data_IF_042999744081
#
_entry.id   IF_042999744081
#
_cell.length_a   1.000
_cell.length_b   1.000
_cell.length_c   1.000
_cell.angle_alpha   90.00
_cell.angle_beta   90.00
_cell.angle_gamma   90.00
#
_symmetry.space_group_name_H-M   'P 1'
#
loop_
_entity.id
_entity.type
_entity.pdbx_description
1 polymer ?
#
# COMPACT_ATOMS: atom_id res chain seq x y z
N UNK A 1 15.82 -27.10 -18.03
CA UNK A 1 16.60 -27.71 -17.48
C UNK A 1 16.69 -28.36 -15.74
N UNK A 2 15.69 -29.50 -15.80
CA UNK A 2 15.88 -29.16 -13.91
C UNK A 2 17.37 -29.94 -13.81
N UNK A 3 17.76 -28.76 -12.32
CA UNK A 3 18.73 -28.78 -11.90
C UNK A 3 18.90 -30.18 -11.05
N UNK A 4 20.41 -30.54 -11.21
CA UNK A 4 20.61 -31.69 -10.78
C UNK A 4 21.58 -31.72 -9.59
N UNK A 5 21.09 -32.52 -8.64
CA UNK A 5 21.19 -32.31 -7.05
C UNK A 5 22.60 -32.57 -6.93
N UNK A 6 23.81 -31.80 -6.82
CA UNK A 6 25.15 -32.36 -6.97
C UNK A 6 25.44 -31.99 -5.41
N UNK A 7 24.72 -31.93 -4.66
CA UNK A 7 24.66 -31.47 -3.06
C UNK A 7 25.78 -33.31 -2.37
N UNK A 8 25.76 -34.21 -2.72
CA UNK A 8 26.50 -35.70 -2.60
C UNK A 8 28.40 -35.53 -3.57
N UNK A 9 27.85 -35.14 -4.28
CA UNK A 9 29.53 -34.91 -5.11
C UNK A 9 30.02 -34.05 -4.27
N UNK A 10 29.63 -32.88 -4.01
CA UNK A 10 30.21 -31.90 -3.41
C UNK A 10 30.99 -32.37 -1.79
N UNK A 11 30.15 -32.96 -1.21
CA UNK A 11 30.32 -33.40 0.47
C UNK A 11 31.14 -34.37 0.23
N UNK A 12 31.28 -35.29 -0.93
CA UNK A 12 32.58 -36.66 -0.96
C UNK A 12 34.14 -35.92 -1.53
N UNK A 13 33.75 -34.66 -2.16
CA UNK A 13 35.26 -33.61 -2.47
C UNK A 13 35.93 -32.93 -1.80
N UNK A 14 34.71 -32.41 -0.64
CA UNK A 14 35.27 -32.06 0.52
C UNK A 14 35.63 -33.22 1.55
N UNK A 15 35.36 -33.88 1.82
CA UNK A 15 36.31 -35.46 2.34
C UNK A 15 37.31 -35.54 2.16
N UNK A 16 37.56 -35.44 0.53
CA UNK A 16 38.92 -36.40 0.27
C UNK A 16 39.79 -35.07 0.13
N UNK A 17 39.43 -33.64 0.44
CA UNK A 17 40.25 -32.75 0.50
C UNK A 17 40.58 -32.55 1.88
N UNK A 18 39.62 -32.74 2.99
CA UNK A 18 39.92 -33.01 4.27
C UNK A 18 40.93 -33.76 4.94
N UNK A 19 40.98 -35.05 3.79
CA UNK A 19 42.00 -35.85 3.79
C UNK A 19 43.11 -36.15 3.31
N UNK A 20 43.47 -34.69 2.54
CA UNK A 20 44.58 -34.63 1.70
C UNK A 20 45.57 -33.67 3.05
N UNK A 21 44.61 -33.29 4.12
CA UNK A 21 45.38 -31.88 4.80
C UNK A 21 46.19 -32.48 5.92
N UNK A 22 47.13 -32.77 6.45
CA UNK A 22 48.22 -32.85 7.45
C UNK A 22 46.91 -32.35 9.04
N UNK A 23 47.21 -33.58 9.87
CA UNK A 23 46.82 -33.65 11.11
C UNK A 23 46.78 -32.67 11.69
N UNK A 24 47.37 -31.66 11.51
CA UNK A 24 47.89 -30.27 12.69
C UNK A 24 47.10 -29.24 12.29
N UNK A 25 46.96 -29.25 10.49
CA UNK A 25 45.91 -28.42 9.87
C UNK A 25 44.90 -28.44 10.20
N UNK A 26 43.78 -30.26 9.83
CA UNK A 26 42.85 -30.57 10.22
C UNK A 26 42.13 -30.25 11.73
N UNK A 27 42.84 -29.85 12.91
CA UNK A 27 42.96 -29.85 14.04
C UNK A 27 42.55 -27.98 14.19
N UNK A 28 43.11 -27.42 13.47
CA UNK A 28 42.84 -26.02 13.02
C UNK A 28 41.60 -25.38 12.51
N UNK A 29 41.32 -26.68 11.28
CA UNK A 29 39.98 -26.45 10.62
C UNK A 29 38.80 -26.74 11.42
N UNK A 30 38.43 -28.09 12.20
CA UNK A 30 37.84 -28.72 12.51
C UNK A 30 37.10 -28.16 14.02
N UNK A 31 38.37 -27.07 14.60
CA UNK A 31 37.83 -26.35 15.70
C UNK A 31 37.01 -25.58 15.48
N UNK A 32 35.62 -25.35 15.90
CA UNK A 32 35.05 -23.96 15.15
C UNK A 32 35.34 -22.77 16.09
N UNK A 33 35.40 -22.00 15.44
CA UNK A 33 35.89 -20.25 15.60
C UNK A 33 34.80 -20.11 16.57
N UNK A 34 35.89 -20.82 18.22
CA UNK A 34 34.34 -20.79 19.32
C UNK A 34 35.47 -19.62 20.43
N UNK A 35 35.82 -18.61 20.18
CA UNK A 35 35.85 -17.64 20.95
C UNK A 35 35.09 -16.92 20.39
N UNK A 36 33.60 -16.63 20.32
CA UNK A 36 32.77 -15.93 20.64
C UNK A 36 32.93 -15.09 21.13
N UNK A 37 33.34 -14.04 21.19
CA UNK A 37 33.30 -12.85 22.09
C UNK A 37 31.67 -12.63 22.84
N UNK A 38 31.91 -12.39 24.15
CA UNK A 38 30.69 -12.11 24.68
C UNK A 38 29.48 -10.82 23.73
N UNK A 39 30.93 -10.47 22.87
CA UNK A 39 29.72 -9.26 22.36
C UNK A 39 29.57 -9.36 21.07
N UNK A 40 29.78 -10.43 20.36
CA UNK A 40 29.38 -10.96 19.18
C UNK A 40 28.34 -12.24 19.49
N UNK A 41 28.31 -12.66 20.37
CA UNK A 41 26.72 -13.20 21.18
C UNK A 41 25.87 -12.56 20.79
N UNK A 42 26.00 -11.07 21.33
CA UNK A 42 24.83 -10.09 21.55
C UNK A 42 24.35 -9.41 20.61
N UNK A 43 25.57 -9.06 19.33
CA UNK A 43 25.38 -8.96 17.98
C UNK A 43 24.33 -10.01 17.36
N UNK A 44 24.45 -11.23 17.56
CA UNK A 44 23.91 -12.12 16.70
C UNK A 44 22.82 -12.42 17.47
N UNK A 45 22.40 -11.89 18.86
CA UNK A 45 20.87 -12.50 19.09
C UNK A 45 20.16 -10.97 19.07
N UNK A 46 20.81 -9.74 18.46
CA UNK A 46 20.36 -8.48 18.18
C UNK A 46 19.54 -8.90 16.79
N UNK A 47 20.70 -9.95 15.88
CA UNK A 47 19.95 -10.22 14.11
C UNK A 47 19.22 -10.98 14.42
N UNK A 48 19.13 -11.85 15.37
CA UNK A 48 17.95 -13.04 15.08
C UNK A 48 16.46 -12.69 15.80
N UNK A 49 16.52 -11.30 16.72
CA UNK A 49 15.52 -10.57 16.81
C UNK A 49 15.14 -10.14 16.30
N UNK A 50 16.03 -9.02 15.29
CA UNK A 50 15.44 -8.12 13.91
C UNK A 50 14.78 -8.77 13.26
N UNK A 51 15.06 -10.09 12.80
CA UNK A 51 14.90 -11.08 11.57
C UNK A 51 13.80 -11.72 11.73
N UNK A 52 13.58 -11.96 12.95
CA UNK A 52 12.10 -13.09 13.94
C UNK A 52 10.68 -11.39 13.61
N UNK A 53 11.25 -10.66 14.43
CA UNK A 53 10.38 -9.20 14.13
C UNK A 53 9.90 -8.86 12.90
N UNK A 54 10.95 -9.00 11.91
CA UNK A 54 10.40 -8.59 10.36
C UNK A 54 9.65 -9.86 9.59
N UNK A 55 9.49 -11.20 10.17
CA UNK A 55 8.77 -11.84 9.55
C UNK A 55 6.96 -12.29 10.32
N UNK A 56 7.18 -11.32 10.77
CA UNK A 56 6.15 -11.26 12.47
C UNK A 56 5.47 -9.97 11.72
N UNK A 57 6.03 -8.77 11.14
CA UNK A 57 5.90 -7.80 10.68
C UNK A 57 5.06 -8.33 9.21
N UNK A 58 5.83 -8.79 8.44
CA UNK A 58 5.76 -9.43 7.18
C UNK A 58 4.14 -10.49 7.05
N UNK A 59 4.06 -10.98 7.99
CA UNK A 59 2.64 -12.02 8.16
C UNK A 59 1.68 -11.24 8.11
N UNK A 60 1.60 -10.02 9.14
CA UNK A 60 0.79 -9.04 9.78
C UNK A 60 0.34 -8.32 7.97
N UNK A 61 1.17 -8.17 7.24
CA UNK A 61 0.88 -7.33 5.90
C UNK A 61 0.72 -7.94 5.15
N UNK A 62 0.98 -9.33 4.96
CA UNK A 62 0.39 -10.35 3.57
C UNK A 62 -1.14 -11.10 4.05
N UNK A 63 -1.01 -10.93 5.60
CA UNK A 63 -2.53 -11.01 6.12
C UNK A 63 -3.84 -9.61 5.72
N UNK A 64 -3.08 -9.27 6.17
CA UNK A 64 -4.03 -7.53 5.81
C UNK A 64 -4.32 -7.42 4.22
N UNK A 65 -3.21 -7.63 3.20
CA UNK A 65 -3.40 -7.51 2.01
C UNK A 65 -4.43 -8.64 1.34
N UNK A 66 -4.45 -10.14 1.83
CA UNK A 66 -4.68 -10.87 1.68
C UNK A 66 -6.24 -10.74 1.68
N UNK A 67 -6.55 -10.37 2.82
CA UNK A 67 -7.96 -9.54 2.96
C UNK A 67 -8.69 -8.76 2.41
N UNK A 68 -8.06 -7.32 2.31
CA UNK A 68 -8.56 -6.46 1.53
C UNK A 68 -8.70 -6.88 -0.16
N UNK A 69 -7.73 -8.02 -0.21
CA UNK A 69 -8.37 -8.28 -1.55
C UNK A 69 -9.14 -9.34 -1.81
N UNK A 70 -9.87 -10.22 -0.81
CA UNK A 70 -10.69 -10.89 -1.03
C UNK A 70 -12.08 -9.96 -0.35
N UNK A 71 -11.84 -9.33 0.24
CA UNK A 71 -13.22 -8.39 0.67
C UNK A 71 -13.78 -7.26 -0.47
N UNK A 72 -12.78 -6.89 -0.87
CA UNK A 72 -12.91 -5.48 -2.16
C UNK A 72 -14.03 -5.88 -2.82
N UNK A 73 -14.42 -7.10 -3.29
CA UNK A 73 -15.62 -7.11 -4.06
C UNK A 73 -17.09 -7.04 -4.08
N UNK A 74 -17.13 -7.52 -2.29
CA UNK A 74 -18.63 -7.39 -1.66
C UNK A 74 -18.30 -5.75 -0.79
N UNK A 75 -17.31 -5.50 -0.78
CA UNK A 75 -17.31 -3.96 -0.32
C UNK A 75 -17.58 -2.93 -1.14
N UNK A 76 -17.08 -3.15 -2.21
CA UNK A 76 -17.84 -2.36 -3.32
C UNK A 76 -18.96 -1.88 -3.72
N UNK A 77 -19.58 -3.59 -3.65
CA UNK A 77 -20.94 -3.50 -3.96
C UNK A 77 -21.72 -3.14 -2.76
N UNK A 78 -22.31 -1.59 -2.99
CA UNK A 78 -23.02 -0.89 -2.17
C UNK A 78 -24.50 -1.14 -2.68
N UNK A 79 -24.93 -2.32 -3.40
CA UNK A 79 -26.67 -2.79 -3.35
C UNK A 79 -27.31 -2.96 -2.06
N UNK A 80 -28.37 -2.37 -1.96
CA UNK A 80 -29.22 -2.35 -1.31
C UNK A 80 -29.78 -3.67 -0.73
N UNK A 81 -29.96 -4.29 -2.09
CA UNK A 81 -30.75 -5.59 -2.05
C UNK A 81 -29.92 -7.00 -1.17
N UNK A 82 -30.16 -6.68 0.31
CA UNK A 82 -29.92 -7.98 0.67
C UNK A 82 -30.97 -8.37 1.10
N UNK A 83 -31.29 -9.77 1.05
CA UNK A 83 -32.00 -10.48 1.28
C UNK A 83 -32.32 -10.51 2.76
N UNK A 84 -33.39 -10.66 2.98
CA UNK A 84 -33.94 -10.69 5.06
C UNK A 84 -33.38 -11.72 5.63
N UNK A 85 -32.63 -11.65 6.12
CA UNK A 85 -32.02 -12.97 7.48
C UNK A 85 -30.59 -14.12 6.70
N UNK A 86 -29.54 -13.25 7.53
CA UNK A 86 -28.36 -13.66 7.18
C UNK A 86 -27.95 -12.48 8.95
N UNK A 87 -27.77 -13.97 10.10
CA UNK A 87 -27.06 -13.33 11.56
C UNK A 87 -26.17 -12.44 11.23
N UNK A 88 -25.89 -11.38 12.18
CA UNK A 88 -24.91 -10.63 11.77
C UNK A 88 -23.94 -11.25 12.38
N UNK A 89 -22.64 -11.93 11.93
CA UNK A 89 -21.44 -12.31 12.22
C UNK A 89 -20.27 -11.36 12.63
N UNK A 90 -19.88 -10.81 13.80
CA UNK A 90 -19.08 -10.19 14.15
C UNK A 90 -17.68 -10.74 14.18
N UNK A 91 -17.02 -10.15 13.18
CA UNK A 91 -16.21 -10.91 12.81
C UNK A 91 -14.73 -9.54 13.25
N UNK A 92 -13.81 -10.27 14.46
CA UNK A 92 -13.00 -9.66 14.77
C UNK A 92 -11.65 -10.10 13.81
N UNK A 93 -10.88 -9.55 13.14
CA UNK A 93 -9.89 -9.40 12.08
C UNK A 93 -8.99 -10.13 13.16
N UNK A 94 -8.56 -11.28 13.27
CA UNK A 94 -8.10 -12.10 13.59
C UNK A 94 -6.25 -12.23 13.24
N UNK A 95 -5.39 -11.22 13.47
CA UNK A 95 -4.07 -11.24 12.67
C UNK A 95 -3.03 -12.66 12.80
N UNK A 96 -3.56 -13.42 13.91
CA UNK A 96 -2.62 -14.84 14.12
C UNK A 96 -3.94 -15.84 13.32
N UNK A 97 -4.94 -15.76 13.12
CA UNK A 97 -5.72 -16.46 12.33
C UNK A 97 -5.87 -17.04 10.97
N UNK A 98 -5.05 -17.95 10.78
CA UNK A 98 -4.18 -18.53 9.48
C UNK A 98 -6.16 -18.83 8.32
N UNK A 99 -6.77 -18.89 8.66
CA UNK A 99 -8.13 -18.67 7.58
C UNK A 99 -9.04 -18.08 7.93
N UNK A 100 -9.34 -16.72 8.23
CA UNK A 100 -10.90 -16.06 8.01
C UNK A 100 -11.18 -16.41 6.25
N UNK A 101 -12.19 -16.77 6.56
CA UNK A 101 -13.45 -17.09 5.20
C UNK A 101 -13.91 -16.02 4.24
N UNK A 102 -13.06 -14.73 3.89
CA UNK A 102 -13.63 -13.45 3.57
C UNK A 102 -14.01 -13.59 2.52
N UNK A 103 -13.38 -14.80 1.62
CA UNK A 103 -13.91 -15.06 0.48
C UNK A 103 -15.24 -15.70 0.43
N UNK A 104 -16.23 -15.72 1.24
CA UNK A 104 -17.39 -16.45 1.42
C UNK A 104 -18.37 -15.30 1.56
N UNK A 105 -18.09 -14.06 1.58
CA UNK A 105 -18.94 -12.70 1.85
C UNK A 105 -18.99 -11.96 1.03
N UNK A 106 -20.73 -12.76 0.13
CA UNK A 106 -21.04 -12.15 -1.19
C UNK A 106 -21.61 -10.75 -0.72
N UNK A 107 -21.76 -9.90 0.37
CA UNK A 107 -22.29 -9.00 0.78
C UNK A 107 -21.54 -8.57 2.34
N UNK A 108 -22.00 -7.26 2.22
CA UNK A 108 -21.43 -6.52 3.54
C UNK A 108 -22.63 -5.32 3.53
N UNK A 109 -22.84 -5.00 4.94
CA UNK A 109 -23.69 -3.49 5.96
C UNK A 109 -22.43 -2.77 5.52
N UNK A 110 -23.08 -1.56 5.56
CA UNK A 110 -22.55 -0.10 5.83
C UNK A 110 -21.17 -0.49 6.98
N UNK A 111 -22.09 -0.79 8.38
CA UNK A 111 -21.08 -0.87 9.34
C UNK A 111 -20.30 -1.67 9.50
N UNK A 112 -20.20 -3.24 8.66
CA UNK A 112 -19.36 -3.91 8.82
C UNK A 112 -18.19 -3.42 7.71
N UNK A 113 -18.60 -2.81 6.79
CA UNK A 113 -17.33 -2.12 6.09
C UNK A 113 -16.83 -0.85 6.65
N UNK A 114 -17.61 -0.49 7.26
CA UNK A 114 -16.63 0.38 8.44
C UNK A 114 -15.94 0.08 9.74
N UNK A 115 -16.16 -1.25 9.77
CA UNK A 115 -15.59 -2.03 10.83
C UNK A 115 -14.39 -2.68 10.24
N UNK A 116 -14.23 -2.92 9.02
CA UNK A 116 -13.13 -3.43 8.02
C UNK A 116 -12.69 -2.77 7.85
N UNK A 117 -12.48 -1.20 7.47
CA UNK A 117 -11.90 0.22 6.99
C UNK A 117 -10.86 0.53 8.89
N UNK A 118 -11.94 0.68 9.97
CA UNK A 118 -11.04 0.76 10.92
C UNK A 118 -10.33 -0.20 11.43
N UNK A 119 -9.91 -1.44 11.43
CA UNK A 119 -9.55 -2.45 11.69
C UNK A 119 -8.22 -2.50 10.79
N UNK A 120 -8.48 -2.61 9.36
CA UNK A 120 -7.06 -2.20 8.53
C UNK A 120 -6.42 -0.94 9.04
N UNK A 121 -7.04 -0.13 9.09
CA UNK A 121 -6.02 1.05 10.02
C UNK A 121 -5.41 0.99 10.93
N UNK A 122 -6.26 0.21 12.22
CA UNK A 122 -5.06 -0.01 13.28
C UNK A 122 -3.82 -1.25 12.82
N UNK A 123 -4.12 -1.97 12.01
CA UNK A 123 -3.23 -2.79 11.86
C UNK A 123 -1.99 -2.33 10.82
N UNK A 124 -2.45 -1.33 10.02
CA UNK A 124 -1.60 -0.24 8.99
C UNK A 124 -0.80 0.57 9.94
N UNK A 125 -0.84 1.17 10.96
CA UNK A 125 -0.85 1.99 12.00
C UNK A 125 0.36 1.14 12.78
N UNK A 126 -0.73 0.15 13.35
CA UNK A 126 0.72 -1.08 14.07
C UNK A 126 1.65 -1.69 13.60
N UNK A 127 1.69 -1.82 11.93
CA UNK A 127 2.60 -2.40 11.38
C UNK A 127 3.47 -1.53 11.12
N UNK A 128 3.47 -0.20 10.59
CA UNK A 128 4.06 1.09 10.87
C UNK A 128 5.07 1.71 12.01
N UNK A 129 4.48 0.94 12.97
CA UNK A 129 4.87 1.42 14.67
C UNK A 129 5.73 0.50 15.10
N UNK A 130 5.71 -0.80 14.46
CA UNK A 130 6.45 -2.06 14.50
C UNK A 130 7.75 -1.87 13.46
N UNK A 131 7.54 -1.13 12.24
CA UNK A 131 8.69 -0.79 10.89
C UNK A 131 9.69 0.02 12.04
N UNK A 132 9.22 1.26 12.30
CA UNK A 132 9.92 1.92 13.20
C UNK A 132 10.78 1.34 14.20
N UNK A 133 10.25 0.87 15.01
CA UNK A 133 11.17 -0.48 15.95
C UNK A 133 12.10 -1.29 15.38
N UNK A 134 11.58 -1.69 13.73
CA UNK A 134 12.89 -2.58 13.92
C UNK A 134 14.10 -1.52 13.18
N UNK A 135 13.84 -0.26 12.68
CA UNK A 135 14.75 0.84 12.36
C UNK A 135 15.47 0.77 13.73
N UNK A 136 14.95 1.22 15.04
CA UNK A 136 15.52 1.78 16.22
C UNK A 136 16.48 0.13 16.62
N UNK A 137 15.97 -0.94 16.33
CA UNK A 137 16.83 -2.00 16.53
C UNK A 137 18.03 -2.08 16.05
N UNK A 138 18.06 -1.99 14.65
CA UNK A 138 18.81 -1.34 13.42
C UNK A 138 20.13 -0.58 14.07
N UNK A 139 19.70 0.80 14.53
CA UNK A 139 20.42 1.36 15.39
C UNK A 139 20.61 0.97 16.31
N UNK A 140 20.14 0.80 17.13
CA UNK A 140 20.98 -0.07 18.72
C UNK A 140 22.18 -1.25 17.88
N UNK A 141 21.80 -1.66 17.03
CA UNK A 141 22.58 -2.73 16.48
C UNK A 141 24.03 -1.94 15.86
N UNK A 142 23.98 -0.95 15.35
CA UNK A 142 24.82 -0.28 14.35
C UNK A 142 25.92 0.83 15.85
N UNK A 143 25.35 1.30 16.59
CA UNK A 143 25.70 1.72 17.55
C UNK A 143 26.54 0.82 18.24
N UNK A 144 26.26 -0.59 18.37
CA UNK A 144 27.20 -1.40 19.51
C UNK A 144 28.17 -1.96 18.36
N UNK A 145 27.77 -1.80 17.03
CA UNK A 145 28.95 -2.49 16.25
C UNK A 145 29.95 -1.50 16.03
N UNK A 146 29.50 0.00 16.16
CA UNK A 146 30.40 1.51 16.48
C UNK A 146 31.54 1.46 17.81
N UNK A 147 30.35 1.03 18.85
CA UNK A 147 31.41 0.99 19.91
C UNK A 147 32.45 0.01 19.92
N UNK A 148 32.66 -0.70 19.39
CA UNK A 148 33.22 -2.11 19.14
C UNK A 148 34.61 -2.07 17.97
N UNK A 149 34.44 -0.76 17.69
CA UNK A 149 35.90 0.06 16.78
C UNK A 149 36.67 0.70 18.04
N UNK A 150 37.63 -0.11 18.31
CA UNK A 150 38.82 0.60 18.63
C UNK A 150 38.85 2.27 18.71
N UNK A 151 38.84 2.87 19.77
CA UNK A 151 39.63 4.34 19.69
C UNK A 151 40.35 4.74 18.54
N UNK A 152 41.59 3.68 18.95
CA UNK A 152 42.92 3.69 17.83
C UNK A 152 42.70 3.73 16.42
N UNK A 153 42.25 2.63 16.23
CA UNK A 153 41.46 2.59 14.49
C UNK A 153 40.98 3.50 14.46
N UNK A 154 40.03 4.75 14.95
CA UNK A 154 39.75 5.86 15.05
C UNK A 154 40.96 6.72 14.03
N UNK A 155 41.84 6.93 14.62
CA UNK A 155 43.06 7.60 13.95
C UNK A 155 44.18 6.95 13.02
N UNK A 156 43.93 5.98 12.70
CA UNK A 156 44.57 5.06 11.22
C UNK A 156 43.48 5.65 9.96
N UNK A 157 44.11 5.36 8.81
CA UNK A 157 44.24 6.63 7.82
C UNK A 157 43.00 5.36 7.30
N UNK A 158 42.07 5.77 6.87
CA UNK A 158 40.88 4.73 6.03
C UNK A 158 40.95 3.52 5.31
N UNK A 159 42.20 3.43 4.42
CA UNK A 159 42.78 2.05 3.90
C UNK A 159 43.52 1.24 4.91
N UNK A 160 43.73 1.60 6.27
CA UNK A 160 44.38 0.93 7.23
C UNK A 160 42.86 -0.14 8.46
N UNK A 161 42.06 0.41 7.90
CA UNK A 161 40.34 0.73 8.74
C UNK A 161 39.54 -0.46 8.52
N UNK A 162 39.55 -1.11 7.31
CA UNK A 162 39.10 -1.99 6.75
C UNK A 162 39.16 -3.35 7.46
N UNK A 163 38.50 -3.90 8.01
CA UNK A 163 38.73 -5.56 8.59
C UNK A 163 37.43 -5.86 8.18
N UNK A 164 37.61 -7.41 7.80
CA UNK A 164 36.75 -7.90 7.81
C UNK A 164 35.32 -7.89 8.36
N UNK A 165 35.59 -7.84 9.51
CA UNK A 165 34.53 -7.78 10.10
C UNK A 165 33.60 -6.68 10.09
N UNK A 166 34.23 -5.03 9.71
CA UNK A 166 33.42 -4.08 9.88
C UNK A 166 32.67 -4.17 8.25
N UNK A 167 32.90 -4.98 7.32
CA UNK A 167 32.84 -5.27 6.00
C UNK A 167 31.61 -5.93 6.10
N UNK A 168 31.43 -7.26 7.01
CA UNK A 168 30.74 -8.04 7.14
C UNK A 168 29.75 -7.32 7.91
N UNK A 169 29.58 -6.43 8.99
CA UNK A 169 29.00 -5.48 9.42
C UNK A 169 27.97 -4.80 8.59
N UNK A 170 28.73 -3.86 7.50
CA UNK A 170 27.99 -2.83 6.76
C UNK A 170 27.07 -3.90 5.80
N UNK A 171 27.42 -5.00 5.31
CA UNK A 171 26.79 -5.72 4.64
C UNK A 171 25.73 -6.49 5.39
N UNK A 172 25.62 -6.45 6.49
CA UNK A 172 24.47 -7.22 7.41
C UNK A 172 23.25 -5.55 7.80
N UNK A 173 23.98 -4.16 7.66
CA UNK A 173 23.59 -3.03 7.80
C UNK A 173 22.89 -3.06 6.00
N UNK A 174 23.19 -3.07 5.45
CA UNK A 174 22.49 -2.85 3.83
C UNK A 174 21.44 -4.10 3.53
N UNK A 175 21.55 -5.30 4.37
CA UNK A 175 20.76 -6.04 4.30
C UNK A 175 19.41 -5.94 5.29
N UNK A 176 19.76 -5.59 6.43
CA UNK A 176 18.79 -4.87 7.12
C UNK A 176 17.96 -3.78 6.66
N UNK A 177 18.45 -2.84 6.36
CA UNK A 177 17.81 -1.67 5.31
C UNK A 177 17.41 -2.67 4.25
N UNK A 178 17.34 -2.72 3.25
CA UNK A 178 16.86 -3.73 1.88
C UNK A 178 15.54 -4.57 2.66
N UNK A 179 15.52 -4.87 4.18
CA UNK A 179 14.50 -5.58 4.42
C UNK A 179 13.35 -4.33 5.01
N UNK A 180 13.77 -4.09 5.94
CA UNK A 180 13.24 -2.62 5.95
C UNK A 180 12.28 -1.82 4.98
N UNK A 181 13.42 -1.46 3.72
CA UNK A 181 12.78 -1.30 3.01
C UNK A 181 11.65 -1.75 1.74
N UNK A 182 11.70 -2.55 2.35
CA UNK A 182 10.97 -4.45 1.15
C UNK A 182 9.33 -3.98 2.14
N UNK A 183 9.71 -4.12 3.38
CA UNK A 183 8.45 -4.29 4.21
C UNK A 183 7.45 -2.93 4.18
N UNK A 184 8.11 -1.76 4.28
CA UNK A 184 7.39 -0.50 4.33
C UNK A 184 7.08 -0.39 2.53
N UNK A 185 7.59 -0.95 1.81
CA UNK A 185 7.33 -0.74 0.26
C UNK A 185 5.50 -1.51 0.29
N UNK A 186 5.91 -3.29 0.74
CA UNK A 186 4.55 -3.93 0.63
C UNK A 186 3.68 -2.80 1.90
N UNK A 187 3.94 -2.28 2.98
CA UNK A 187 2.72 -1.72 3.63
C UNK A 187 2.46 -0.35 3.04
N UNK A 188 2.97 0.34 1.66
CA UNK A 188 2.56 1.26 1.15
C UNK A 188 1.95 0.96 0.00
N UNK A 189 2.07 -0.32 -0.29
CA UNK A 189 1.21 -0.79 -1.74
C UNK A 189 0.09 -1.09 -0.98
N UNK A 190 -0.32 -2.07 -0.15
CA UNK A 190 -1.51 -2.28 0.45
C UNK A 190 -2.09 -1.07 1.24
N UNK A 191 -1.64 0.04 1.60
CA UNK A 191 -2.15 1.14 1.98
C UNK A 191 -2.84 2.12 1.13
N UNK A 192 -1.86 1.74 -0.34
CA UNK A 192 -2.64 2.75 -1.63
C UNK A 192 -4.47 1.45 -1.58
N UNK A 193 -4.04 0.65 -2.30
CA UNK A 193 -5.11 -0.49 -2.35
C UNK A 193 -6.60 -0.14 -1.50
N UNK A 194 -5.73 0.02 -0.13
CA UNK A 194 -7.35 0.26 0.73
C UNK A 194 -7.60 1.63 0.63
N UNK A 195 -6.83 2.56 0.29
CA UNK A 195 -7.19 4.42 -0.19
C UNK A 195 -7.76 4.19 -1.28
N UNK A 196 -7.65 3.56 -2.30
CA UNK A 196 -8.12 3.40 -3.82
C UNK A 196 -9.47 2.86 -3.59
N UNK A 197 -9.74 1.91 -2.86
CA UNK A 197 -11.01 1.32 -2.39
C UNK A 197 -11.92 2.13 -1.55
N UNK A 198 -11.57 2.99 -0.72
CA UNK A 198 -12.31 3.80 0.36
C UNK A 198 -12.18 4.81 -0.75
N UNK A 199 -11.95 5.66 -1.95
CA UNK A 199 -12.20 6.58 -2.60
C UNK A 199 -13.55 5.73 -3.67
N UNK A 200 -13.84 4.75 -4.12
CA UNK A 200 -14.19 4.11 -4.61
C UNK A 200 -15.59 4.22 -4.17
N UNK A 201 -15.78 4.23 -2.64
CA UNK A 201 -17.15 4.19 -2.04
C UNK A 201 -17.21 5.32 -1.72
N UNK A 202 -16.32 6.11 -1.19
CA UNK A 202 -17.05 7.46 -1.16
C UNK A 202 -17.65 7.96 -2.74
N UNK A 203 -17.19 7.32 -3.68
CA UNK A 203 -17.48 8.36 -5.03
C UNK A 203 -19.03 7.52 -5.30
N UNK A 204 -19.42 6.46 -4.99
CA UNK A 204 -20.32 5.84 -5.34
C UNK A 204 -21.76 5.82 -4.08
N UNK A 205 -21.39 6.63 -2.86
CA UNK A 205 -21.62 7.42 -2.31
C UNK A 205 -22.42 8.70 -2.41
N UNK A 206 -21.50 9.26 -2.73
CA UNK A 206 -21.38 10.59 -3.38
C UNK A 206 -22.55 10.55 -4.39
N UNK A 207 -22.11 9.91 -5.52
CA UNK A 207 -23.27 9.83 -6.86
C UNK A 207 -24.26 9.42 -6.24
N UNK A 208 -24.69 8.88 -5.12
CA UNK A 208 -26.23 8.01 -4.80
C UNK A 208 -26.71 9.31 -3.65
N UNK A 209 -26.00 10.20 -3.39
CA UNK A 209 -27.01 11.12 -2.75
C UNK A 209 -26.88 12.24 -3.53
N UNK A 210 -26.15 12.73 -5.10
CA UNK A 210 -26.59 12.89 -5.85
C UNK A 210 -28.13 12.33 -6.66
N UNK A 211 -27.75 11.17 -6.97
CA UNK A 211 -28.82 10.62 -7.56
C UNK A 211 -30.15 10.62 -6.68
N UNK A 212 -30.19 10.70 -5.40
CA UNK A 212 -31.53 10.73 -4.53
C UNK A 212 -32.32 12.26 -4.65
N UNK A 213 -31.34 13.12 -4.50
CA UNK A 213 -31.67 14.71 -5.40
C UNK A 213 -32.30 14.41 -6.01
N UNK A 214 -31.56 14.21 -7.28
CA UNK A 214 -32.30 13.69 -9.04
C UNK A 214 -33.63 13.11 -8.86
N UNK A 215 -33.66 12.03 -8.16
CA UNK A 215 -34.88 11.08 -7.91
C UNK A 215 -35.72 11.45 -7.02
N UNK A 216 -35.95 12.11 -6.54
CA UNK A 216 -37.15 13.04 -5.87
C UNK A 216 -37.56 13.86 -6.26
N UNK A 217 -36.84 14.41 -7.07
CA UNK A 217 -37.12 16.19 -7.80
C UNK A 217 -37.99 15.39 -8.87
N UNK A 218 -37.36 14.51 -9.79
CA UNK A 218 -38.17 13.62 -11.06
C UNK A 218 -39.26 13.05 -10.20
N UNK A 219 -39.38 12.57 -9.10
CA UNK A 219 -40.33 11.52 -8.44
C UNK A 219 -41.49 12.52 -8.02
N UNK A 220 -40.77 13.62 -7.49
CA UNK A 220 -42.14 15.12 -7.37
C UNK A 220 -42.59 15.57 -9.07
N UNK A 221 -41.91 15.74 -9.86
CA UNK A 221 -42.35 15.97 -11.23
C UNK A 221 -43.23 14.94 -11.59
N UNK A 222 -43.06 13.31 -11.65
CA UNK A 222 -43.94 12.68 -11.74
C UNK A 222 -45.36 12.26 -11.08
N UNK A 223 -45.16 12.77 -10.14
CA UNK A 223 -46.52 12.69 -9.16
C UNK A 223 -47.39 13.95 -9.57
N UNK A 224 -46.40 14.80 -10.26
CA UNK A 224 -47.11 16.40 -10.63
C UNK A 224 -47.66 16.35 -11.53
N UNK A 225 -47.16 14.81 -12.44
CA UNK A 225 -47.68 14.63 -14.17
C UNK A 225 -48.60 13.49 -14.09
N UNK A 226 -48.84 12.52 -13.33
CA UNK A 226 -49.85 12.31 -12.81
C UNK A 226 -51.57 12.31 -12.47
N UNK A 227 -51.56 13.36 -11.78
CA UNK A 227 -52.68 14.47 -11.75
C UNK A 227 -52.82 15.41 -12.73
N UNK A 228 -52.51 15.38 -14.02
CA UNK A 228 -52.89 16.16 -14.68
C UNK A 228 -53.56 15.47 -16.23
N UNK A 229 -54.99 15.95 -16.18
CA UNK A 229 -55.41 15.64 -17.14
C UNK A 229 -55.25 17.10 -17.79
N UNK A 230 -55.00 17.30 -19.22
CA UNK A 230 -54.73 18.13 -20.08
C UNK A 230 -55.81 19.16 -20.25
N UNK A 231 -56.03 20.23 -19.55
CA UNK A 231 -56.80 20.99 -19.67
C UNK A 231 -55.70 22.83 -20.24
N UNK A 232 -56.18 23.52 -21.44
CA UNK A 232 -55.59 24.20 -22.13
C UNK A 232 -56.09 25.35 -21.56
N UNK A 233 -55.26 26.03 -20.83
CA UNK A 233 -55.19 27.59 -20.37
C UNK A 233 -54.09 28.52 -19.83
N UNK A 234 -53.64 29.06 -20.77
CA UNK A 234 -52.23 30.41 -20.56
C UNK A 234 -53.02 30.80 -19.03
N UNK A 235 -52.14 30.72 -17.88
CA UNK A 235 -52.28 32.06 -17.40
C UNK A 235 -50.94 31.85 -16.09
N UNK A 236 -50.17 33.14 -16.48
CA UNK A 236 -48.50 33.58 -15.50
C UNK A 236 -49.29 33.42 -13.95
N UNK A 237 -48.60 32.59 -13.07
CA UNK A 237 -48.46 33.24 -11.60
C UNK A 237 -47.18 32.36 -11.06
N UNK A 238 -46.15 33.35 -11.38
CA UNK A 238 -44.90 32.92 -10.30
C UNK A 238 -45.20 32.43 -9.13
N UNK A 239 -44.41 31.20 -8.83
CA UNK A 239 -44.03 30.47 -7.17
C UNK A 239 -43.03 29.67 -7.59
N UNK A 240 -41.67 30.64 -7.88
CA UNK A 240 -40.54 30.26 -7.55
C UNK A 240 -39.76 30.47 -6.34
N UNK A 241 -40.03 29.16 -5.81
CA UNK A 241 -38.92 29.29 -4.33
C UNK A 241 -37.22 28.59 -4.94
N UNK A 242 -36.67 28.82 -5.80
CA UNK A 242 -35.36 27.94 -6.62
C UNK A 242 -35.06 29.35 -7.30
N UNK A 243 -34.79 30.53 -6.87
CA UNK A 243 -34.08 31.43 -7.54
C UNK A 243 -32.65 30.76 -7.97
N UNK A 244 -32.48 30.67 -9.52
CA UNK A 244 -31.62 31.55 -9.74
C UNK A 244 -30.21 31.03 -10.28
N UNK A 245 -29.98 29.93 -11.18
CA UNK A 245 -28.73 29.68 -12.19
C UNK A 245 -29.10 29.15 -13.61
N UNK A 246 -29.76 29.95 -13.88
CA UNK A 246 -29.64 29.45 -15.83
C UNK A 246 -30.21 30.73 -16.13
N UNK A 247 -29.05 31.24 -16.76
CA UNK A 247 -28.44 31.80 -18.24
C UNK A 247 -27.70 32.23 -18.64
N UNK A 248 -26.83 31.33 -19.26
CA UNK A 248 -25.60 31.37 -20.36
C UNK A 248 -25.82 30.30 -20.94
N UNK A 249 -26.19 30.56 -22.40
CA UNK A 249 -25.57 30.26 -23.19
C UNK A 249 -25.60 28.56 -24.33
N UNK A 250 -25.77 27.82 -25.05
CA UNK A 250 -26.54 28.56 -26.25
C UNK A 250 -26.49 27.57 -27.34
N UNK A 251 -27.73 26.98 -27.81
CA UNK A 251 -28.03 26.52 -29.11
C UNK A 251 -27.03 26.74 -30.02
N UNK A 252 -25.93 26.62 -30.23
CA UNK A 252 -25.38 27.04 -31.95
C UNK A 252 -25.69 25.41 -32.48
N UNK A 253 -26.47 25.60 -33.49
CA UNK A 253 -26.46 24.52 -34.59
C UNK A 253 -25.17 24.79 -36.08
N UNK A 254 -24.73 23.78 -36.61
CA UNK A 254 -24.17 23.69 -37.69
C UNK A 254 -23.33 24.44 -38.34
N UNK A 255 -21.68 23.98 -38.51
CA UNK A 255 -21.59 23.46 -40.22
C UNK A 255 -20.08 22.72 -40.40
N UNK A 256 -19.95 21.84 -40.99
CA UNK A 256 -19.47 21.86 -42.84
C UNK A 256 -19.69 20.17 -42.86
N UNK A 257 -20.18 19.94 -44.04
CA UNK A 257 -19.76 19.35 -45.55
C UNK A 257 -19.81 17.75 -45.39
N UNK A 258 -20.17 17.24 -45.93
CA UNK A 258 -20.13 16.05 -46.84
C UNK A 258 -21.12 14.83 -47.25
N UNK A 259 -21.31 14.27 -48.24
CA UNK A 259 -22.41 13.76 -49.05
C UNK A 259 -22.16 12.19 -49.00
N UNK A 260 -23.63 11.54 -48.46
CA UNK A 260 -24.33 10.41 -49.60
C UNK A 260 -25.34 9.76 -49.01
N UNK A 261 -26.36 10.05 -50.16
CA UNK A 261 -27.99 9.01 -49.66
C UNK A 261 -27.66 7.56 -49.62
N UNK A 262 -28.90 7.13 -50.07
CA UNK A 262 -29.95 6.87 -48.82
C UNK A 262 -30.16 5.55 -48.64
N UNK A 263 -31.26 5.00 -47.43
CA UNK A 263 -31.98 4.09 -47.25
C UNK A 263 -32.92 3.80 -45.87
N UNK A 264 -34.22 4.68 -45.91
CA UNK A 264 -35.21 3.52 -46.23
C UNK A 264 -35.84 3.53 -44.61
N UNK A 265 -37.38 4.06 -44.72
CA UNK A 265 -38.51 3.87 -44.39
C UNK A 265 -38.74 2.54 -43.57
N UNK A 266 -40.11 2.66 -42.63
CA UNK A 266 -40.86 3.51 -41.93
C UNK A 266 -41.62 3.56 -40.66
N UNK A 267 -42.49 4.50 -40.31
CA UNK A 267 -43.96 4.20 -39.82
C UNK A 267 -43.60 4.41 -38.07
N UNK A 268 -44.27 5.10 -37.05
CA UNK A 268 -45.79 5.95 -37.85
C UNK A 268 -46.35 7.04 -37.24
N UNK A 269 -47.07 8.02 -37.55
CA UNK A 269 -48.53 8.82 -37.84
C UNK A 269 -48.61 9.93 -36.28
N UNK A 270 -48.22 11.14 -36.69
CA UNK A 270 -48.56 12.41 -35.74
C UNK A 270 -50.17 12.57 -36.41
N UNK A 271 -50.87 12.00 -35.85
CA UNK A 271 -52.54 12.94 -36.07
C UNK A 271 -52.92 14.38 -35.77
N UNK A 272 -52.61 15.54 -36.37
CA UNK A 272 -52.83 16.72 -35.66
C UNK A 272 -54.45 17.06 -36.02
N UNK A 273 -55.69 17.06 -35.03
CA UNK A 273 -56.74 17.31 -35.31
C UNK A 273 -56.94 18.81 -34.31
N UNK A 274 -57.42 20.04 -34.58
CA UNK A 274 -58.11 20.44 -34.77
C UNK A 274 -59.56 20.40 -34.38
N UNK A 275 -60.37 20.91 -33.57
CA UNK A 275 -62.05 21.29 -33.66
C UNK A 275 -62.07 22.87 -33.32
N UNK A 276 -63.08 22.60 -34.23
CA UNK A 276 -63.60 24.27 -34.50
C UNK A 276 -65.17 24.76 -32.98
N UNK A 277 -65.53 25.43 -33.16
CA UNK A 277 -66.48 26.05 -32.34
C UNK A 277 -67.90 26.01 -32.69
N UNK A 278 -68.36 25.40 -31.79
CA UNK A 278 -70.19 25.95 -32.52
C UNK A 278 -70.62 25.48 -31.11
N UNK A 279 -71.76 26.88 -30.70
CA UNK A 279 -72.63 27.36 -29.64
C UNK A 279 -73.75 25.65 -29.09
N UNK A 280 -73.82 25.47 -27.77
CA UNK A 280 -75.09 25.71 -27.20
C UNK A 280 -75.17 25.81 -25.61
N UNK A 281 -76.06 26.84 -25.49
CA UNK A 281 -76.31 27.31 -23.89
C UNK A 281 -76.96 26.80 -22.66
N UNK A 282 -76.71 26.95 -21.72
CA UNK A 282 -77.79 27.08 -20.31
C UNK A 282 -77.73 25.75 -20.33
N UNK A 283 -77.41 25.29 -18.82
CA UNK A 283 -77.72 24.50 -17.41
C UNK A 283 -77.13 24.67 -16.34
N UNK A 284 -77.71 26.51 -15.37
CA UNK A 284 -77.38 26.80 -14.13
C UNK A 284 -77.11 25.56 -13.34
N UNK A 285 -76.28 24.88 -12.89
CA UNK A 285 -75.89 24.39 -11.84
C UNK A 285 -74.82 24.59 -10.93
N UNK A 286 -75.10 25.26 -9.39
CA UNK A 286 -74.55 25.31 -8.68
C UNK A 286 -73.87 23.95 -7.99
N UNK A 287 -72.38 23.91 -8.51
CA UNK A 287 -71.19 23.02 -8.28
C UNK A 287 -70.30 23.54 -7.86
N UNK A 288 -70.39 23.75 -6.57
CA UNK A 288 -69.27 23.95 -5.39
C UNK A 288 -67.90 23.87 -6.31
N UNK A 289 -67.22 25.89 -6.02
CA UNK A 289 -65.81 25.96 -5.57
C UNK A 289 -65.72 24.84 -4.39
N UNK A 290 -65.46 23.89 -4.66
CA UNK A 290 -64.87 23.08 -3.92
C UNK A 290 -63.41 23.28 -4.27
N UNK A 291 -62.79 24.27 -3.95
CA UNK A 291 -61.49 24.33 -3.46
C UNK A 291 -60.77 23.51 -3.23
N UNK A 292 -59.62 22.34 -3.89
CA UNK A 292 -59.15 21.29 -4.00
C UNK A 292 -58.19 21.53 -2.33
N UNK A 293 -58.76 21.74 -1.53
CA UNK A 293 -57.96 21.85 0.06
C UNK A 293 -57.91 20.32 0.14
N UNK A 294 -56.48 20.12 0.19
CA UNK A 294 -55.42 18.59 0.53
C UNK A 294 -56.48 18.51 1.50
N UNK A 295 -57.42 17.04 1.77
CA UNK A 295 -57.48 16.43 2.81
C UNK A 295 -56.51 16.36 4.26
N UNK A 296 -57.02 17.39 5.69
CA UNK A 296 -56.43 17.08 6.65
C UNK A 296 -55.38 15.96 7.19
N UNK A 297 -55.97 14.77 6.45
CA UNK A 297 -54.74 13.72 6.47
C UNK A 297 -54.08 13.69 5.60
N UNK A 298 -53.92 14.03 4.14
CA UNK A 298 -53.27 14.23 3.18
C UNK A 298 -52.23 15.11 3.51
N UNK A 299 -52.60 16.46 4.16
CA UNK A 299 -51.40 17.29 4.98
C UNK A 299 -50.08 17.00 5.95
N UNK A 300 -51.10 16.04 6.76
CA UNK A 300 -50.25 15.31 7.63
C UNK A 300 -49.16 14.51 7.40
N UNK A 301 -49.52 13.67 6.30
CA UNK A 301 -49.04 12.83 5.26
C UNK A 301 -47.22 13.28 4.63
N UNK A 302 -47.89 14.38 4.36
CA UNK A 302 -46.73 15.36 3.24
C UNK A 302 -46.15 16.24 4.51
N UNK A 303 -46.54 16.44 5.80
CA UNK A 303 -45.50 17.04 6.25
C UNK A 303 -44.64 16.05 7.13
N UNK A 304 -45.46 14.71 7.05
CA UNK A 304 -44.75 13.78 8.05
C UNK A 304 -43.55 12.65 6.99
N UNK A 305 -43.53 13.14 5.60
CA UNK A 305 -42.80 12.67 4.79
C UNK A 305 -41.84 13.89 4.27
N UNK A 306 -41.73 15.05 3.93
CA UNK A 306 -41.24 15.98 4.38
C UNK A 306 -40.05 15.69 5.45
N UNK A 307 -40.66 15.80 6.60
CA UNK A 307 -40.09 15.49 7.79
C UNK A 307 -38.64 14.50 7.69
N UNK A 308 -39.35 12.98 7.10
CA UNK A 308 -38.84 11.91 7.00
C UNK A 308 -37.58 12.45 6.01
N UNK A 309 -37.78 13.08 4.78
CA UNK A 309 -36.61 13.22 3.88
C UNK A 309 -35.76 13.82 4.30
N UNK A 310 -35.80 14.92 4.96
CA UNK A 310 -34.99 15.83 5.89
C UNK A 310 -34.63 15.12 6.82
N UNK A 311 -34.74 14.15 7.55
CA UNK A 311 -33.89 13.27 8.57
C UNK A 311 -33.07 12.39 7.16
N UNK A 312 -33.75 11.73 6.45
CA UNK A 312 -32.55 11.11 5.52
C UNK A 312 -31.68 11.95 4.85
N UNK A 313 -31.88 12.77 4.49
CA UNK A 313 -30.86 13.96 4.06
C UNK A 313 -29.94 14.13 4.83
N UNK A 314 -30.01 14.86 6.56
CA UNK A 314 -28.97 14.76 7.45
C UNK A 314 -28.42 13.69 7.66
N UNK A 315 -28.74 12.61 7.70
CA UNK A 315 -28.24 11.17 7.87
C UNK A 315 -27.26 10.85 7.08
N UNK A 316 -27.68 11.23 5.77
CA UNK A 316 -26.74 11.22 4.62
C UNK A 316 -25.43 11.87 4.31
N UNK A 317 -26.09 13.49 4.84
CA UNK A 317 -24.50 13.84 4.86
C UNK A 317 -23.50 14.19 5.88
N UNK A 318 -24.16 13.62 7.46
CA UNK A 318 -23.49 13.37 8.66
C UNK A 318 -22.75 11.61 8.04
N UNK A 319 -23.63 10.83 6.89
CA UNK A 319 -22.39 10.02 7.27
C UNK A 319 -21.28 10.38 5.81
N UNK A 320 -21.61 10.82 5.12
CA UNK A 320 -20.45 11.36 3.78
C UNK A 320 -19.44 12.38 4.45
N UNK A 321 -19.76 13.12 5.67
CA UNK A 321 -19.19 13.69 6.11
C UNK A 321 -17.62 13.19 6.88
N UNK A 322 -18.36 11.94 7.47
CA UNK A 322 -18.02 11.02 8.56
C UNK A 322 -16.95 10.29 7.63
N UNK A 323 -17.72 9.41 6.36
CA UNK A 323 -16.36 8.72 5.31
C UNK A 323 -15.31 9.88 5.13
N UNK A 324 -15.60 10.94 4.57
CA UNK A 324 -14.77 11.87 4.45
C UNK A 324 -13.60 12.04 5.32
N UNK A 325 -13.68 12.04 6.46
CA UNK A 325 -12.75 12.65 7.13
C UNK A 325 -11.97 11.28 7.70
N UNK A 326 -12.63 9.83 7.46
CA UNK A 326 -11.74 8.89 7.33
C UNK A 326 -10.64 8.67 6.12
N UNK A 327 -11.53 8.75 4.98
CA UNK A 327 -10.34 8.88 3.66
C UNK A 327 -9.21 10.11 3.93
N UNK A 328 -9.86 11.50 4.56
CA UNK A 328 -8.41 12.25 4.63
C UNK A 328 -7.43 11.71 5.71
N UNK A 329 -7.55 10.77 6.64
CA UNK A 329 -7.15 9.84 7.74
C UNK A 329 -6.03 8.78 7.00
N UNK A 330 -6.81 8.32 6.06
CA UNK A 330 -5.99 7.19 5.35
C UNK A 330 -4.95 7.84 4.62
N UNK A 331 -5.04 8.73 3.86
CA UNK A 331 -4.59 9.67 2.77
C UNK A 331 -3.31 10.39 3.67
N UNK A 332 -3.35 11.02 5.20
CA UNK A 332 -2.64 11.51 5.39
C UNK A 332 -1.79 10.43 6.03
N UNK A 333 -1.78 9.15 6.50
CA UNK A 333 -1.31 8.01 6.95
C UNK A 333 -0.50 7.27 5.46
N UNK A 334 -1.16 7.23 4.52
CA UNK A 334 -0.20 6.82 3.33
C UNK A 334 0.74 7.92 2.71
N UNK A 335 0.55 9.21 2.73
CA UNK A 335 1.36 10.14 2.50
C UNK A 335 2.87 10.39 3.12
N UNK A 336 2.25 9.97 4.48
CA UNK A 336 3.45 9.61 5.44
C UNK A 336 4.29 8.47 4.94
N UNK A 337 3.82 7.23 5.19
CA UNK A 337 4.14 6.15 4.69
C UNK A 337 5.44 6.40 3.08
N UNK A 338 4.49 7.14 2.34
CA UNK A 338 5.12 7.33 0.68
C UNK A 338 6.57 8.33 0.78
N UNK A 339 6.53 9.33 1.77
CA UNK A 339 7.46 10.10 2.28
C UNK A 339 8.38 9.12 3.00
N UNK A 340 8.34 8.61 3.54
CA UNK A 340 9.69 7.78 4.51
C UNK A 340 10.12 6.44 3.63
N UNK A 341 9.18 6.17 2.97
CA UNK A 341 9.60 4.94 1.95
C UNK A 341 10.71 6.26 1.01
N UNK A 342 10.60 6.76 0.39
CA UNK A 342 11.30 7.86 -0.36
C UNK A 342 12.68 8.26 0.24
N UNK A 343 12.40 8.26 1.27
CA UNK A 343 13.56 9.01 2.00
C UNK A 343 14.18 7.51 2.37
N UNK A 344 13.99 6.57 3.08
CA UNK A 344 14.44 5.16 2.81
C UNK A 344 15.23 4.80 1.99
N UNK A 345 14.54 5.05 0.27
CA UNK A 345 15.36 4.11 -0.42
C UNK A 345 16.78 4.75 -1.26
N UNK A 346 16.31 6.00 -0.66
CA UNK A 346 17.90 6.97 -0.76
C UNK A 346 18.91 6.62 0.18
N UNK A 347 18.98 6.30 1.19
CA UNK A 347 19.02 5.35 2.27
C UNK A 347 20.19 4.47 2.03
N UNK A 348 19.06 3.25 1.71
CA UNK A 348 19.30 2.20 1.01
C UNK A 348 20.15 1.66 0.13
N UNK A 349 19.73 2.46 -1.22
CA UNK A 349 20.94 2.68 -1.56
C UNK A 349 22.37 3.46 -1.41
N UNK A 350 22.35 3.95 -0.44
CA UNK A 350 23.98 4.90 -0.01
C UNK A 350 24.66 3.54 0.50
N UNK A 351 23.92 2.50 1.48
CA UNK A 351 24.42 1.74 2.02
C UNK A 351 24.77 0.36 1.46
N UNK A 352 23.91 0.27 0.12
CA UNK A 352 24.32 -0.88 -0.09
C UNK A 352 25.62 -0.88 -1.30
N UNK A 353 25.77 0.70 -1.99
CA UNK A 353 26.97 1.27 -2.39
C UNK A 353 28.25 1.46 -1.59
N UNK A 354 28.01 1.42 -0.10
CA UNK A 354 29.29 1.75 0.81
C UNK A 354 29.56 0.43 1.16
N UNK A 355 28.75 -0.69 1.49
CA UNK A 355 28.82 -1.88 1.45
C UNK A 355 29.76 -2.52 0.46
N UNK A 356 29.33 -2.49 -1.04
CA UNK A 356 29.99 -3.02 -1.95
C UNK A 356 31.09 -2.30 -1.88
N UNK A 357 31.79 -0.79 -1.76
CA UNK A 357 32.78 -0.24 -2.03
C UNK A 357 33.73 -0.79 -0.96
N UNK A 358 33.24 -1.02 0.56
CA UNK A 358 33.87 -1.74 1.28
C UNK A 358 34.17 -2.82 1.23
N UNK A 359 33.41 -3.82 0.77
CA UNK A 359 33.91 -5.33 0.33
C UNK A 359 35.13 -5.20 -0.69
N UNK A 360 34.83 -4.87 -1.91
CA UNK A 360 35.77 -4.51 -2.89
C UNK A 360 37.05 -3.93 -2.52
N UNK A 361 37.29 -3.14 -1.37
CA UNK A 361 38.47 -2.57 -0.87
C UNK A 361 39.04 -3.64 0.30
N UNK A 362 38.29 -3.90 0.68
CA UNK A 362 38.95 -5.46 1.38
C UNK A 362 39.25 -6.44 0.80
N UNK A 363 38.51 -7.03 0.48
CA UNK A 363 39.04 -7.88 -0.76
C UNK A 363 40.40 -7.40 -1.63
N UNK A 364 41.08 -6.42 -2.07
CA UNK A 364 41.79 -5.50 -2.02
C UNK A 364 43.09 -5.60 -1.38
N UNK A 365 43.06 -5.59 -0.53
CA UNK A 365 43.22 -5.36 0.93
C UNK A 365 44.03 -6.68 1.23
N UNK A 366 43.49 -7.65 1.33
CA UNK A 366 43.70 -9.08 1.26
C UNK A 366 44.68 -9.42 0.67
N UNK A 367 44.23 -9.22 -0.65
CA UNK A 367 45.19 -9.44 -2.07
C UNK A 367 46.91 -9.02 -1.51
N UNK A 368 46.65 -7.29 -1.28
CA UNK A 368 47.89 -7.50 -1.33
C UNK A 368 48.70 -7.67 0.27
N UNK A 369 47.96 -8.11 1.23
CA UNK A 369 48.69 -8.84 2.29
C UNK A 369 49.16 -10.05 2.22
N UNK A 370 48.49 -10.62 1.21
CA UNK A 370 49.04 -12.03 0.81
C UNK A 370 50.44 -11.57 -0.18
N UNK A 371 50.66 -10.68 -1.09
CA UNK A 371 51.73 -10.63 -1.84
C UNK A 371 52.67 -10.03 -0.79
N UNK A 372 52.16 -9.32 -0.06
CA UNK A 372 53.41 -8.81 0.84
C UNK A 372 54.09 -9.83 1.69
N UNK A 373 53.51 -10.63 1.99
CA UNK A 373 53.59 -11.94 2.67
C UNK A 373 54.54 -12.77 1.92
N UNK A 374 54.22 -12.50 0.45
CA UNK A 374 55.51 -13.56 -0.26
C UNK A 374 56.67 -12.61 -0.46
N UNK A 375 56.30 -11.01 -0.97
CA UNK A 375 57.25 -10.56 -0.98
C UNK A 375 58.58 -11.10 0.55
N UNK A 376 57.65 -10.84 1.34
CA UNK A 376 58.59 -10.77 2.95
C UNK A 376 59.42 -12.33 3.24
N UNK A 377 58.38 -13.58 2.54
CA UNK A 377 59.38 -14.55 2.34
C UNK A 377 60.60 -14.02 1.55
N UNK A 378 60.35 -13.98 0.14
CA UNK A 378 62.01 -13.77 -1.09
C UNK A 378 62.74 -12.90 -0.31
N UNK A 379 62.14 -12.23 0.55
CA UNK A 379 63.12 -10.91 0.95
C UNK A 379 63.97 -12.14 1.78
N UNK A 380 63.63 -12.63 2.58
CA UNK A 380 63.99 -13.38 3.58
C UNK A 380 64.99 -14.20 3.41
N UNK A 381 64.99 -15.02 2.30
CA UNK A 381 65.29 -16.09 1.07
C UNK A 381 66.49 -15.29 0.35
N UNK A 382 66.58 -13.97 0.02
CA UNK A 382 67.79 -13.15 -0.70
C UNK A 382 69.01 -12.88 0.56
N UNK A 383 68.20 -12.57 1.80
CA UNK A 383 69.17 -11.79 2.92
C UNK A 383 69.72 -13.30 3.29
N UNK A 384 69.49 -14.22 3.56
CA UNK A 384 70.33 -15.44 3.57
C UNK A 384 71.11 -15.60 2.57
N UNK A 385 70.85 -15.78 1.30
CA UNK A 385 71.55 -16.28 0.18
C UNK A 385 72.92 -14.91 -0.03
N UNK A 386 72.49 -13.79 0.72
CA UNK A 386 73.35 -12.29 0.90
C UNK A 386 74.50 -12.77 2.02
N UNK A 387 74.23 -13.36 3.38
CA UNK A 387 74.66 -13.68 4.53
C UNK A 387 75.28 -14.84 4.23
N UNK A 388 75.22 -15.54 3.95
CA UNK A 388 76.15 -17.02 3.28
C UNK A 388 77.38 -16.54 2.03
N UNK A 389 76.69 -15.71 1.11
CA UNK A 389 77.44 -15.60 -0.11
C UNK A 389 78.86 -14.19 0.61
N UNK A 390 78.06 -13.49 1.85
CA UNK A 390 79.32 -12.55 2.67
C UNK A 390 80.52 -13.48 3.52
N UNK A 391 79.71 -14.35 4.42
CA UNK A 391 80.38 -14.93 5.12
C UNK A 391 81.49 -16.03 4.35
N UNK A 392 81.07 -16.95 3.07
CA UNK A 392 82.48 -17.34 2.30
C UNK A 392 82.98 -16.77 1.74
N UNK A 393 83.18 -14.77 1.26
CA UNK A 393 83.72 -14.01 0.96
C UNK A 393 84.73 -13.49 1.81
N UNK A 394 84.56 -13.42 3.06
CA UNK A 394 85.55 -13.31 4.10
C UNK A 394 86.29 -14.26 4.65
N UNK A 395 85.59 -16.09 4.35
CA UNK A 395 86.56 -17.00 4.85
C UNK A 395 87.59 -16.96 3.59
N UNK A 396 87.53 -16.51 2.48
CA UNK A 396 88.79 -16.36 1.18
C UNK A 396 89.32 -15.55 1.20
N UNK A 397 88.71 -14.07 1.64
CA UNK A 397 90.20 -13.29 1.87
C UNK A 397 90.80 -13.47 3.33
N UNK A 398 90.63 -14.07 4.09
CA UNK A 398 90.79 -14.44 5.39
C UNK A 398 92.77 -15.87 5.53
N UNK A 399 92.16 -16.48 4.53
CA UNK A 399 92.87 -17.56 3.49
C UNK A 399 93.97 -17.33 2.95
N UNK A 400 93.78 -16.27 2.23
CA UNK A 400 94.66 -15.91 1.28
C UNK A 400 95.44 -14.37 1.58
#
# INVERSE_FOLDING_TARGET
MPAVPRTSEFRDLVRDKERAVPDTKRRKLSRPSKRSTPESERLETLNKEYVKEAYVVLNHINTLARMVAAVRKAYLNVDSRSPPMLRPTTRTIDLAGENQSWAELRNLTNEERDQIDLQARVILSRCKDRVAQLEELEKKRAEYAASQQNPLTRLLPARLRQDDSTAASDFVAAHHAGITWYLSRRLTETSQFLRDMQEERMKRQLERSRTLGSGAAREAMFLGANDALPSPAESSASGSWLGGASNLASSFAASIGGPSTPSFDPSQSTSTIKPSASMRDDWMSETDEEELELSASQIQQFEEENANILQSVQDTLASVQQAEARLMEISALQMELVAHLTKQTEQTEQLYEDAIATAATVEKGNEQLKEARRRARDGRKWILLFLIGASLSLLFLHYY
#
